data_IF_443860765267
#
_entry.id   IF_443860765267
#
_cell.length_a   1.000
_cell.length_b   1.000
_cell.length_c   1.000
_cell.angle_alpha   90.00
_cell.angle_beta   90.00
_cell.angle_gamma   90.00
#
_symmetry.space_group_name_H-M   'P 1'
#
loop_
_entity.id
_entity.type
_entity.pdbx_description
1 polymer ?
#
# COMPACT_ATOMS: atom_id res chain seq x y z
N UNK A 1 -16.11 -1.58 1.95
CA UNK A 1 -14.69 -1.99 1.02
C UNK A 1 -13.66 -2.52 2.22
N UNK A 2 -12.68 -1.90 2.46
CA UNK A 2 -11.28 -2.53 3.23
C UNK A 2 -11.47 -3.08 4.63
N UNK A 3 -12.35 -2.73 5.17
CA UNK A 3 -12.91 -3.29 6.13
C UNK A 3 -13.23 -4.34 6.26
N UNK A 4 -14.16 -4.50 4.85
CA UNK A 4 -14.80 -6.17 4.61
C UNK A 4 -13.82 -6.86 3.94
N UNK A 5 -12.60 -6.40 2.98
CA UNK A 5 -11.75 -7.47 3.00
C UNK A 5 -11.01 -7.72 4.36
N UNK A 6 -10.46 -7.27 5.36
CA UNK A 6 -10.03 -7.57 6.48
C UNK A 6 -10.56 -8.87 6.99
N UNK A 7 -12.12 -8.32 7.30
CA UNK A 7 -12.98 -9.34 7.55
C UNK A 7 -13.01 -10.42 7.45
N UNK A 8 -13.20 -10.17 5.80
CA UNK A 8 -13.23 -11.75 4.77
C UNK A 8 -11.86 -12.31 5.21
N UNK A 9 -10.77 -11.97 4.69
CA UNK A 9 -9.51 -12.43 4.90
C UNK A 9 -9.08 -13.40 6.68
N UNK A 10 -9.75 -12.66 7.66
CA UNK A 10 -9.47 -13.31 9.12
C UNK A 10 -10.20 -14.24 9.23
N UNK A 11 -11.83 -14.51 8.51
CA UNK A 11 -12.62 -15.45 8.81
C UNK A 11 -12.00 -16.93 7.81
N UNK A 12 -11.30 -16.42 6.78
CA UNK A 12 -11.40 -17.22 5.56
C UNK A 12 -10.26 -17.74 4.88
N UNK A 13 -9.17 -17.27 5.73
CA UNK A 13 -7.49 -17.48 4.88
C UNK A 13 -7.04 -17.16 6.70
N UNK A 14 -6.12 -18.46 6.94
CA UNK A 14 -5.00 -18.42 7.79
C UNK A 14 -3.57 -17.35 7.20
N UNK A 15 -3.81 -16.65 7.69
CA UNK A 15 -2.48 -15.26 7.29
C UNK A 15 -2.20 -14.17 8.99
N UNK A 16 -1.20 -14.77 9.33
CA UNK A 16 -1.08 -13.47 10.07
C UNK A 16 -0.73 -12.06 9.80
N UNK A 17 -1.01 -11.58 8.79
CA UNK A 17 -0.17 -10.24 8.17
C UNK A 17 -1.10 -10.19 6.82
N UNK A 18 -1.30 -8.58 6.43
CA UNK A 18 -1.45 -8.36 5.08
C UNK A 18 -0.30 -7.01 5.02
N UNK A 19 0.44 -7.35 3.64
CA UNK A 19 1.09 -6.40 3.04
C UNK A 19 0.64 -5.77 2.08
N UNK A 20 0.57 -4.42 2.14
CA UNK A 20 0.49 -3.91 0.61
C UNK A 20 1.72 -2.76 0.28
N UNK A 21 1.84 -2.25 -0.99
CA UNK A 21 2.57 -1.51 -1.37
C UNK A 21 1.31 0.18 -2.33
N UNK A 22 1.87 1.05 -2.24
CA UNK A 22 1.62 2.09 -2.75
C UNK A 22 2.01 2.75 -3.18
N UNK A 23 1.70 4.26 -3.79
CA UNK A 23 2.54 5.11 -4.01
C UNK A 23 2.17 6.69 -2.72
N UNK A 24 3.84 7.74 -2.85
CA UNK A 24 3.41 8.26 -1.54
C UNK A 24 2.48 9.96 -1.83
N UNK A 25 2.20 9.69 -2.95
CA UNK A 25 1.47 11.28 -3.46
C UNK A 25 -0.04 11.12 -3.57
N UNK A 26 -1.02 9.79 -3.80
CA UNK A 26 -1.90 9.76 -3.74
C UNK A 26 -3.01 10.01 -2.55
N UNK A 27 -2.57 10.16 -1.43
CA UNK A 27 -2.92 10.07 -0.11
C UNK A 27 -3.82 8.54 0.51
N UNK A 28 -2.97 7.54 -0.36
CA UNK A 28 -3.62 6.39 0.12
C UNK A 28 -2.48 5.59 1.17
N UNK A 29 -1.25 6.49 2.02
CA UNK A 29 -1.23 5.89 2.41
C UNK A 29 -1.59 6.29 4.27
N UNK A 30 -2.45 7.42 4.24
CA UNK A 30 -3.14 7.90 4.77
C UNK A 30 -4.49 7.37 5.17
N UNK A 31 -5.03 6.66 4.37
CA UNK A 31 -6.32 5.68 3.84
C UNK A 31 -5.90 4.61 4.72
N UNK A 32 -4.76 3.95 4.41
CA UNK A 32 -4.67 2.38 4.93
C UNK A 32 -4.00 2.84 6.88
N UNK A 33 -3.50 3.78 6.94
CA UNK A 33 -3.25 4.26 8.26
C UNK A 33 -4.47 4.27 9.05
N UNK A 34 -5.11 4.88 8.62
CA UNK A 34 -6.57 5.32 9.30
C UNK A 34 -7.00 3.39 9.54
N UNK A 35 -6.91 2.39 8.00
CA UNK A 35 -7.21 0.74 8.56
C UNK A 35 -6.64 0.34 9.25
N UNK A 36 -5.65 1.07 10.08
CA UNK A 36 -4.81 0.22 11.22
C UNK A 36 -4.05 -0.19 10.63
N UNK A 37 -3.47 0.02 9.17
CA UNK A 37 -1.66 -0.65 8.89
C UNK A 37 -0.59 0.26 9.51
N UNK A 38 0.56 -0.02 9.00
CA UNK A 38 1.66 0.49 9.89
C UNK A 38 2.79 1.29 8.15
N UNK A 39 3.72 1.96 7.66
CA UNK A 39 4.44 1.74 7.08
C UNK A 39 5.85 0.91 7.60
N UNK A 40 6.40 0.40 6.76
CA UNK A 40 7.30 -0.44 7.24
C UNK A 40 8.53 -0.18 6.48
N UNK A 41 8.65 0.26 5.22
CA UNK A 41 9.64 0.55 4.20
C UNK A 41 9.36 1.32 3.02
N UNK A 42 10.12 2.13 2.59
CA UNK A 42 10.39 2.72 1.03
C UNK A 42 11.53 2.19 0.15
N UNK A 43 10.79 1.76 -1.45
CA UNK A 43 11.55 1.51 -2.46
C UNK A 43 11.51 2.62 -3.51
N UNK A 44 13.09 3.26 -3.07
CA UNK A 44 13.12 4.62 -4.02
C UNK A 44 12.98 4.49 -5.11
N UNK A 45 12.47 4.99 -6.36
CA UNK A 45 12.44 5.15 -7.95
C UNK A 45 11.48 3.93 -8.28
N UNK A 46 10.79 2.94 -7.15
CA UNK A 46 10.61 2.02 -7.88
C UNK A 46 9.73 2.35 -8.80
N UNK A 47 8.91 2.70 -9.37
CA UNK A 47 8.16 3.11 -10.79
C UNK A 47 8.93 3.79 -11.75
N UNK A 48 9.90 4.24 -11.29
CA UNK A 48 10.91 4.20 -12.97
C UNK A 48 11.86 3.07 -12.80
N UNK A 49 12.11 2.01 -11.98
CA UNK A 49 12.72 1.36 -12.47
C UNK A 49 11.93 0.17 -13.25
N UNK A 50 11.15 -0.10 -12.69
CA UNK A 50 9.71 -0.97 -13.22
C UNK A 50 8.90 -0.66 -14.47
N UNK A 51 8.63 0.88 -14.56
CA UNK A 51 7.83 0.77 -15.35
C UNK A 51 8.50 1.50 -16.87
N UNK A 52 7.98 1.43 -18.02
CA UNK A 52 8.84 1.55 -19.05
C UNK A 52 8.51 3.24 -19.87
N UNK A 53 7.33 3.44 -18.91
CA UNK A 53 6.43 5.23 -19.41
C UNK A 53 6.30 5.55 -17.82
N UNK A 54 6.55 7.27 -17.61
CA UNK A 54 6.39 7.81 -16.42
C UNK A 54 4.73 7.77 -16.10
N UNK A 55 4.61 6.97 -14.89
CA UNK A 55 3.64 7.18 -14.14
C UNK A 55 3.17 8.65 -13.39
N UNK A 56 1.68 8.97 -13.55
CA UNK A 56 1.41 10.35 -12.56
C UNK A 56 0.41 10.07 -12.13
N UNK A 57 -0.09 10.73 -10.64
CA UNK A 57 -1.27 11.02 -9.92
C UNK A 57 -1.21 12.33 -10.05
N UNK A 58 -2.59 13.06 -11.02
CA UNK A 58 -2.74 14.84 -11.61
C UNK A 58 -1.23 15.06 -12.11
N UNK A 59 -0.35 16.04 -11.78
CA UNK A 59 0.44 16.39 -12.08
C UNK A 59 1.60 15.67 -11.61
N UNK A 60 1.62 15.33 -10.76
CA UNK A 60 2.82 14.37 -9.95
C UNK A 60 3.51 13.33 -10.47
N UNK A 61 4.73 13.29 -10.74
CA UNK A 61 5.47 11.90 -11.44
C UNK A 61 5.56 11.14 -9.77
N UNK A 62 4.72 10.36 -9.98
CA UNK A 62 5.13 8.65 -9.18
C UNK A 62 7.03 7.96 -9.01
N UNK A 63 7.60 7.98 -8.18
CA UNK A 63 8.64 7.87 -8.29
C UNK A 63 8.92 6.59 -6.71
N UNK A 64 8.37 6.63 -6.30
CA UNK A 64 8.77 5.64 -4.57
C UNK A 64 7.38 4.94 -4.61
N UNK A 65 7.89 3.38 -4.04
CA UNK A 65 6.77 2.93 -3.29
C UNK A 65 6.96 2.56 -1.67
N UNK A 66 5.81 3.01 -1.35
CA UNK A 66 6.00 2.82 0.31
C UNK A 66 4.83 1.56 0.56
N UNK A 67 5.46 0.77 1.36
CA UNK A 67 5.11 -0.35 1.93
C UNK A 67 4.79 -0.17 3.24
N UNK A 68 3.05 -0.79 3.58
CA UNK A 68 2.77 -0.60 4.53
C UNK A 68 1.78 -2.32 4.85
N UNK A 69 2.01 -2.76 6.49
CA UNK A 69 1.45 -3.84 6.71
C UNK A 69 0.37 -3.70 7.87
N UNK A 70 -0.25 -4.92 8.14
CA UNK A 70 -1.22 -4.75 9.21
C UNK A 70 -1.13 -6.49 9.56
N UNK A 71 -0.95 -6.65 10.98
CA UNK A 71 -1.04 -7.96 11.72
C UNK A 71 -2.64 -8.09 11.85
N UNK A 72 -2.68 -9.26 11.48
CA UNK A 72 -3.99 -9.87 11.47
C UNK A 72 -5.12 -10.63 12.67
N UNK A 73 -3.84 -10.72 13.12
CA UNK A 73 -3.93 -11.47 15.08
C UNK A 73 -3.76 -10.47 15.71
#
# INVERSE_FOLDING_TARGET
>A
MMKQLITYLKENLAADELILGTDDVSNNVAFYEKCGFTITHKISNYFLDNYDHPIFEGKVQLKDKIYLRKKLK
#
